data_IF_568017230860
#
_entry.id   IF_568017230860
#
_cell.length_a   1.000
_cell.length_b   1.000
_cell.length_c   1.000
_cell.angle_alpha   90.00
_cell.angle_beta   90.00
_cell.angle_gamma   90.00
#
_symmetry.space_group_name_H-M   'P 1'
#
loop_
_entity.id
_entity.type
_entity.pdbx_description
1 polymer ?
#
# COMPACT_ATOMS: atom_id res chain seq x y z
N UNK A 1 53.76 25.78 9.65
CA UNK A 1 52.48 25.83 9.01
C UNK A 1 51.92 26.59 7.60
N UNK A 2 51.89 25.99 6.90
CA UNK A 2 51.41 26.50 5.73
C UNK A 2 49.75 26.02 5.11
N UNK A 3 48.73 27.00 5.08
CA UNK A 3 47.48 26.82 5.06
C UNK A 3 47.14 26.55 3.41
N UNK A 4 46.75 25.48 2.81
CA UNK A 4 46.36 24.64 1.80
C UNK A 4 44.84 25.56 1.43
N UNK A 5 44.83 26.48 0.75
CA UNK A 5 43.18 26.90 0.24
C UNK A 5 42.80 26.23 -0.85
N UNK A 6 41.41 25.42 -1.04
CA UNK A 6 41.39 24.71 -1.89
C UNK A 6 40.71 25.45 -3.18
N UNK A 7 41.59 24.88 -4.25
CA UNK A 7 40.97 26.05 -5.42
C UNK A 7 39.69 25.62 -6.26
N UNK A 8 39.14 24.74 -5.65
CA UNK A 8 37.70 24.59 -6.51
C UNK A 8 36.60 23.95 -5.79
N UNK A 9 35.24 24.35 -5.71
CA UNK A 9 34.32 23.91 -4.84
C UNK A 9 34.17 22.06 -5.26
N UNK A 10 34.58 21.73 -5.86
CA UNK A 10 35.06 20.17 -5.99
C UNK A 10 36.25 19.53 -4.66
N UNK A 11 37.11 20.66 -5.06
CA UNK A 11 38.36 20.05 -3.98
C UNK A 11 37.60 20.65 -2.77
N UNK A 12 37.12 21.50 -2.50
CA UNK A 12 36.37 21.89 -1.23
C UNK A 12 35.52 20.82 -0.72
N UNK A 13 34.92 20.12 -1.39
CA UNK A 13 33.90 19.06 -0.90
C UNK A 13 34.76 17.73 -0.69
N UNK A 14 35.68 17.75 -1.26
CA UNK A 14 36.63 16.23 -1.41
C UNK A 14 38.04 16.49 -0.55
N UNK A 15 38.39 17.33 -0.10
CA UNK A 15 39.20 17.68 1.04
C UNK A 15 38.86 18.07 2.11
N UNK A 16 37.93 18.52 2.46
CA UNK A 16 37.10 18.79 3.76
C UNK A 16 37.14 18.08 4.78
N UNK A 17 38.14 17.62 4.86
CA UNK A 17 38.47 16.15 5.76
C UNK A 17 37.67 16.38 6.78
N UNK A 18 36.69 14.91 7.34
CA UNK A 18 35.46 15.14 8.18
C UNK A 18 34.32 15.42 8.43
N UNK A 19 33.50 16.25 7.41
CA UNK A 19 32.54 17.07 7.31
C UNK A 19 31.34 16.18 6.31
N UNK A 20 30.56 15.92 7.14
CA UNK A 20 28.85 15.61 6.50
C UNK A 20 29.51 14.67 4.83
N UNK A 21 30.15 14.87 3.79
CA UNK A 21 30.25 13.86 3.09
C UNK A 21 30.57 12.49 3.24
N UNK A 22 31.55 11.86 4.02
CA UNK A 22 31.60 10.42 4.11
C UNK A 22 30.49 10.12 5.20
N UNK A 23 29.92 11.02 6.43
CA UNK A 23 29.10 10.73 7.20
C UNK A 23 27.69 10.42 6.79
N UNK A 24 27.00 11.17 5.06
CA UNK A 24 26.18 11.08 4.10
C UNK A 24 26.13 9.42 3.15
N UNK A 25 27.87 8.93 2.87
CA UNK A 25 28.13 8.41 2.47
C UNK A 25 27.80 6.82 3.37
N UNK A 26 28.13 6.87 4.30
CA UNK A 26 28.46 6.13 5.35
C UNK A 26 26.94 5.52 5.41
N UNK A 27 25.74 6.53 5.73
CA UNK A 27 24.71 6.51 5.96
C UNK A 27 24.07 6.11 4.97
N UNK A 28 24.04 6.55 3.28
CA UNK A 28 23.87 5.68 2.36
C UNK A 28 24.06 4.27 2.13
N UNK A 29 25.81 4.02 2.43
CA UNK A 29 25.45 2.83 2.11
C UNK A 29 25.20 1.83 3.74
N UNK A 30 24.55 2.31 4.64
CA UNK A 30 24.11 1.63 5.60
C UNK A 30 22.63 1.26 5.24
N UNK A 31 21.95 2.49 4.67
CA UNK A 31 20.57 2.09 4.23
C UNK A 31 20.49 1.07 2.75
N UNK A 32 21.57 1.52 2.03
CA UNK A 32 21.47 0.46 0.96
C UNK A 32 21.93 -0.93 1.12
N UNK A 33 22.51 -1.18 2.72
CA UNK A 33 22.91 -2.55 3.05
C UNK A 33 23.78 -2.48 2.29
N UNK A 34 25.08 -2.15 2.20
CA UNK A 34 26.16 -2.41 1.67
C UNK A 34 27.04 -2.66 2.53
N UNK A 35 27.12 -2.11 4.03
CA UNK A 35 27.60 -2.80 4.87
C UNK A 35 27.49 -4.12 5.68
N UNK A 36 28.05 -4.43 6.25
CA UNK A 36 28.72 -5.72 6.61
C UNK A 36 27.62 -5.81 7.85
N UNK A 37 26.38 -6.70 7.63
CA UNK A 37 25.69 -6.60 8.89
C UNK A 37 26.35 -7.62 10.15
N UNK A 38 26.23 -7.13 11.18
CA UNK A 38 26.68 -8.56 11.99
C UNK A 38 25.44 -9.37 11.86
N UNK A 39 25.88 -10.92 11.51
CA UNK A 39 25.16 -11.83 11.28
C UNK A 39 24.18 -11.86 12.57
N UNK A 40 22.58 -11.79 12.08
CA UNK A 40 21.65 -11.93 12.74
C UNK A 40 21.25 -13.31 13.88
N UNK A 41 21.12 -13.50 14.54
CA UNK A 41 21.35 -14.82 15.31
C UNK A 41 20.01 -15.82 14.92
N UNK A 42 20.40 -16.80 14.38
CA UNK A 42 18.88 -17.39 14.30
C UNK A 42 18.07 -17.23 15.23
N UNK A 43 16.95 -17.06 14.63
CA UNK A 43 15.55 -16.56 16.54
C UNK A 43 15.80 -15.18 16.79
N UNK A 44 15.84 -14.28 16.65
CA UNK A 44 15.96 -12.84 16.97
C UNK A 44 14.30 -12.55 16.10
N UNK A 45 13.46 -11.97 16.65
CA UNK A 45 12.31 -10.87 15.90
C UNK A 45 13.21 -9.95 14.68
N UNK A 46 12.31 -10.21 13.57
CA UNK A 46 12.84 -9.03 12.52
C UNK A 46 12.72 -7.75 13.92
N UNK A 47 13.65 -6.78 13.42
CA UNK A 47 13.73 -5.34 14.29
C UNK A 47 12.55 -4.58 13.97
N UNK A 48 11.87 -3.98 14.77
CA UNK A 48 10.42 -2.98 14.26
C UNK A 48 11.31 -1.76 13.43
N UNK A 49 11.26 -1.93 12.33
CA UNK A 49 11.47 -0.64 11.07
C UNK A 49 11.02 -0.97 10.28
N UNK A 50 11.24 -0.02 9.53
CA UNK A 50 11.14 -0.11 8.11
C UNK A 50 11.90 0.08 7.23
N UNK A 51 12.99 -0.25 7.51
CA UNK A 51 14.26 -0.70 6.58
C UNK A 51 13.82 -1.71 5.56
N UNK A 52 15.20 -0.89 4.32
CA UNK A 52 14.40 -2.04 3.51
C UNK A 52 15.33 -3.32 3.66
N UNK A 53 14.39 -4.77 3.08
CA UNK A 53 14.78 -5.54 3.51
C UNK A 53 15.77 -6.53 2.21
N UNK A 54 16.73 -7.08 2.29
CA UNK A 54 17.05 -7.99 1.15
C UNK A 54 16.10 -9.18 0.88
N UNK A 55 15.34 -9.45 -0.38
CA UNK A 55 14.41 -10.42 -0.88
C UNK A 55 15.14 -11.73 -0.83
N UNK A 56 14.82 -12.97 -1.24
CA UNK A 56 15.87 -14.00 -1.22
C UNK A 56 15.78 -14.18 -2.81
N UNK A 57 15.02 -13.22 -3.18
CA UNK A 57 15.35 -12.75 -5.40
C UNK A 57 15.18 -11.83 -5.60
N UNK A 58 15.84 -11.48 -6.52
CA UNK A 58 16.12 -10.45 -7.00
C UNK A 58 14.67 -9.63 -7.33
N UNK A 59 14.25 -8.21 -6.84
CA UNK A 59 12.81 -7.72 -7.37
C UNK A 59 12.84 -7.79 -8.52
N UNK A 60 11.98 -8.08 -9.28
CA UNK A 60 11.40 -7.55 -10.69
C UNK A 60 10.50 -6.59 -10.93
N UNK A 61 10.09 -6.21 -10.05
CA UNK A 61 8.73 -5.14 -10.16
C UNK A 61 9.12 -3.88 -8.55
N UNK A 62 9.45 -2.60 -8.92
CA UNK A 62 9.70 -1.73 -7.87
C UNK A 62 8.56 -1.13 -6.80
N UNK A 63 7.25 -1.52 -7.55
CA UNK A 63 6.06 -1.27 -7.03
C UNK A 63 4.84 -1.80 -7.13
N UNK A 64 4.00 -2.22 -6.25
CA UNK A 64 2.86 -3.04 -6.99
C UNK A 64 1.87 -1.94 -6.27
N UNK A 65 0.62 -1.71 -7.07
CA UNK A 65 -0.74 -1.07 -7.44
C UNK A 65 -2.04 -2.59 -6.90
N UNK A 66 -2.42 -2.13 -6.31
CA UNK A 66 -3.68 -2.82 -6.04
C UNK A 66 -4.62 -2.24 -5.93
N UNK A 67 -5.59 -2.97 -7.09
CA UNK A 67 -7.32 -2.12 -7.23
C UNK A 67 -8.24 -2.95 -6.96
N UNK A 68 -8.96 -2.86 -5.55
CA UNK A 68 -9.37 -3.69 -5.06
C UNK A 68 -11.32 -2.90 -5.36
N UNK A 69 -12.06 -3.72 -6.40
CA UNK A 69 -12.95 -2.81 -6.83
C UNK A 69 -14.40 -3.79 -6.21
N UNK A 70 -14.57 -3.11 -5.13
CA UNK A 70 -15.59 -3.35 -4.02
C UNK A 70 -16.70 -3.02 -4.85
N UNK A 71 -17.73 -3.94 -5.07
CA UNK A 71 -18.99 -3.72 -5.60
C UNK A 71 -18.94 -3.49 -7.24
N UNK A 72 -17.96 -3.93 -7.31
CA UNK A 72 -17.25 -3.50 -9.40
C UNK A 72 -18.19 -4.74 -9.95
N UNK A 73 -17.79 -4.42 -11.56
CA UNK A 73 -18.97 -4.92 -12.32
C UNK A 73 -18.20 -6.98 -12.45
N UNK A 74 -19.23 -7.65 -12.82
CA UNK A 74 -18.94 -9.02 -12.65
C UNK A 74 -17.61 -9.11 -13.60
N UNK A 75 -17.15 -10.34 -12.94
CA UNK A 75 -16.05 -11.07 -13.59
C UNK A 75 -16.58 -11.42 -14.66
N UNK A 76 -17.35 -12.46 -15.37
CA UNK A 76 -18.15 -13.24 -15.93
C UNK A 76 -18.67 -12.20 -17.28
N UNK A 77 -19.00 -10.44 -17.13
CA UNK A 77 -19.06 -9.69 -17.58
C UNK A 77 -18.08 -8.93 -18.62
N UNK A 78 -17.28 -9.12 -17.79
CA UNK A 78 -15.69 -8.51 -18.23
C UNK A 78 -14.26 -9.30 -18.67
N UNK A 79 -14.06 -10.20 -17.96
CA UNK A 79 -12.93 -11.27 -18.55
C UNK A 79 -12.71 -12.60 -18.14
N UNK A 80 -14.48 -13.42 -18.08
CA UNK A 80 -14.88 -14.94 -17.64
C UNK A 80 -15.49 -14.76 -18.46
N UNK A 81 -16.08 -15.00 -19.89
CA UNK A 81 -16.83 -15.52 -20.13
C UNK A 81 -17.68 -16.93 -19.83
N UNK A 82 -18.55 -17.08 -19.45
CA UNK A 82 -19.46 -18.56 -19.19
C UNK A 82 -20.33 -18.62 -19.78
N UNK A 83 -19.83 -19.56 -21.58
CA UNK A 83 -20.78 -19.78 -22.56
C UNK A 83 -21.70 -20.83 -21.93
N UNK A 84 -21.42 -21.87 -20.88
CA UNK A 84 -22.82 -22.80 -20.55
C UNK A 84 -23.53 -21.32 -20.02
N UNK A 85 -23.46 -21.01 -19.06
CA UNK A 85 -24.31 -19.50 -18.23
C UNK A 85 -24.98 -19.37 -18.85
N UNK A 86 -24.57 -18.59 -20.38
CA UNK A 86 -25.40 -18.07 -21.47
C UNK A 86 -26.44 -18.56 -22.06
N UNK A 87 -25.98 -19.74 -22.80
CA UNK A 87 -26.94 -20.95 -22.92
C UNK A 87 -28.03 -20.97 -22.48
N UNK A 88 -27.62 -20.81 -20.80
CA UNK A 88 -29.08 -21.46 -19.35
C UNK A 88 -29.79 -20.03 -19.61
N UNK A 89 -29.27 -19.19 -20.09
CA UNK A 89 -29.45 -17.85 -19.58
C UNK A 89 -31.26 -17.93 -19.24
N UNK A 90 -31.85 -17.55 -18.37
CA UNK A 90 -33.25 -17.38 -18.71
C UNK A 90 -33.90 -18.96 -17.91
N UNK A 91 -32.93 -19.37 -17.63
CA UNK A 91 -33.81 -21.22 -16.79
C UNK A 91 -33.21 -21.23 -15.33
N UNK A 92 -34.09 -22.37 -14.87
CA UNK A 92 -34.06 -22.18 -13.52
C UNK A 92 -32.77 -23.45 -13.15
N UNK A 93 -32.13 -23.04 -11.97
CA UNK A 93 -30.75 -23.72 -11.87
C UNK A 93 -31.71 -25.27 -11.01
N UNK A 94 -31.32 -26.05 -11.22
CA UNK A 94 -31.96 -27.01 -10.81
C UNK A 94 -31.13 -27.78 -9.54
N UNK A 95 -30.09 -27.25 -9.17
CA UNK A 95 -29.19 -27.56 -7.91
C UNK A 95 -29.67 -26.63 -6.36
N UNK A 96 -28.82 -27.03 -5.64
CA UNK A 96 -29.27 -26.37 -4.03
C UNK A 96 -28.00 -25.19 -4.24
N UNK A 97 -28.93 -23.85 -4.04
CA UNK A 97 -28.24 -22.59 -3.89
C UNK A 97 -28.37 -22.56 -2.46
N UNK A 98 -27.22 -21.64 -2.00
CA UNK A 98 -26.92 -20.99 -0.33
C UNK A 98 -26.73 -19.67 -0.74
N UNK A 99 -28.41 -18.81 -0.69
CA UNK A 99 -28.62 -17.40 -0.34
C UNK A 99 -27.83 -16.95 1.06
N UNK A 100 -27.18 -15.49 0.57
CA UNK A 100 -27.07 -14.79 1.64
C UNK A 100 -28.23 -13.83 2.30
N UNK A 101 -28.60 -14.08 1.02
CA UNK A 101 -30.34 -13.33 1.28
C UNK A 101 -31.19 -13.71 0.98
N UNK A 102 -32.29 -13.64 1.50
CA UNK A 102 -33.52 -15.51 1.12
C UNK A 102 -34.30 -14.25 0.68
N UNK A 103 -34.44 -13.50 1.01
CA UNK A 103 -35.52 -12.82 0.78
C UNK A 103 -35.42 -11.95 -0.78
N UNK A 104 -34.77 -12.14 -1.49
CA UNK A 104 -34.07 -11.85 -2.73
C UNK A 104 -33.52 -12.88 -3.24
N UNK A 105 -33.46 -14.02 -2.90
CA UNK A 105 -33.14 -15.15 -3.54
C UNK A 105 -33.84 -15.84 -5.14
N UNK A 106 -33.02 -15.65 -6.18
CA UNK A 106 -33.42 -16.66 -7.15
C UNK A 106 -32.97 -17.68 -7.97
N UNK A 107 -33.25 -18.63 -8.37
CA UNK A 107 -32.60 -19.72 -9.13
C UNK A 107 -32.53 -19.75 -10.38
N UNK A 108 -33.37 -18.58 -11.29
CA UNK A 108 -33.04 -18.00 -12.47
C UNK A 108 -31.42 -17.78 -13.00
N UNK A 109 -30.97 -18.13 -13.76
CA UNK A 109 -29.44 -18.34 -14.58
C UNK A 109 -29.13 -16.87 -15.43
N UNK A 110 -28.54 -16.13 -15.00
CA UNK A 110 -28.30 -14.78 -16.15
C UNK A 110 -26.99 -15.06 -16.75
N UNK A 111 -27.23 -15.01 -17.95
CA UNK A 111 -25.72 -15.50 -18.89
C UNK A 111 -26.04 -13.49 -18.98
N UNK A 112 -24.30 -13.53 -19.57
CA UNK A 112 -23.96 -12.28 -19.48
C UNK A 112 -24.43 -11.62 -20.99
N UNK A 113 -24.68 -10.51 -21.23
CA UNK A 113 -25.28 -10.20 -22.23
C UNK A 113 -24.41 -9.34 -23.17
N UNK A 114 -23.16 -9.22 -22.61
CA UNK A 114 -22.10 -8.60 -23.68
C UNK A 114 -21.27 -9.28 -24.60
N UNK A 115 -20.84 -8.77 -25.81
CA UNK A 115 -20.14 -9.60 -26.56
C UNK A 115 -18.90 -9.15 -26.33
N UNK A 116 -18.12 -10.85 -26.38
CA UNK A 116 -16.78 -11.26 -26.04
C UNK A 116 -16.14 -11.73 -27.22
N UNK A 117 -15.21 -11.09 -27.43
CA UNK A 117 -13.96 -11.54 -28.82
C UNK A 117 -12.33 -11.89 -28.19
N UNK A 118 -11.60 -12.28 -28.80
CA UNK A 118 -10.58 -12.85 -29.13
C UNK A 118 -9.70 -11.99 -29.22
N UNK A 119 -9.24 -11.74 -28.35
CA UNK A 119 -7.80 -10.43 -28.45
C UNK A 119 -6.31 -10.43 -28.00
N UNK A 120 -5.39 -10.03 -28.22
CA UNK A 120 -4.38 -10.35 -28.64
C UNK A 120 -3.46 -11.56 -28.88
N UNK A 121 -2.40 -11.78 -29.27
CA UNK A 121 -1.39 -13.13 -29.22
C UNK A 121 -2.10 -14.55 -28.63
N UNK A 122 -2.42 -13.57 -26.73
CA UNK A 122 -2.68 -14.69 -26.08
C UNK A 122 -4.03 -15.30 -26.37
N UNK A 123 -4.99 -15.26 -27.33
CA UNK A 123 -6.06 -15.33 -27.77
C UNK A 123 -7.21 -15.34 -26.10
N UNK A 124 -7.32 -13.98 -25.24
CA UNK A 124 -8.10 -13.89 -24.24
C UNK A 124 -8.95 -13.51 -24.84
N UNK A 125 -10.48 -14.18 -24.34
CA UNK A 125 -11.85 -13.52 -24.52
C UNK A 125 -11.74 -11.91 -23.94
N UNK A 126 -12.12 -10.87 -23.88
CA UNK A 126 -12.16 -9.64 -23.66
C UNK A 126 -13.23 -9.43 -23.69
N UNK A 127 -14.42 -8.47 -23.16
CA UNK A 127 -15.69 -8.56 -22.88
C UNK A 127 -15.76 -7.05 -23.68
N UNK A 128 -16.42 -6.56 -24.91
CA UNK A 128 -16.91 -5.15 -25.43
C UNK A 128 -16.62 -4.42 -24.79
N UNK A 129 -17.43 -4.13 -23.37
CA UNK A 129 -16.63 -3.07 -22.17
C UNK A 129 -15.24 -2.65 -21.72
N UNK A 130 -14.70 -3.40 -22.25
CA UNK A 130 -12.77 -2.97 -21.69
C UNK A 130 -12.41 -2.66 -23.32
N UNK A 131 -12.58 -1.97 -23.95
CA UNK A 131 -11.61 -1.91 -25.19
C UNK A 131 -10.24 -1.21 -25.09
N UNK A 132 -9.66 -0.84 -23.84
CA UNK A 132 -8.80 -0.33 -23.54
C UNK A 132 -8.02 -1.54 -22.87
N UNK A 133 -8.35 -2.61 -21.93
CA UNK A 133 -7.73 -3.95 -21.82
C UNK A 133 -7.64 -4.54 -23.07
N UNK A 134 -8.66 -4.64 -23.69
CA UNK A 134 -8.08 -5.46 -24.71
C UNK A 134 -7.32 -5.30 -26.07
N UNK A 135 -6.66 -3.94 -25.94
CA UNK A 135 -5.20 -3.61 -26.36
C UNK A 135 -3.69 -3.42 -26.23
N UNK A 136 -4.43 -3.78 -24.66
CA UNK A 136 -3.11 -4.20 -24.30
C UNK A 136 -2.82 -5.69 -23.15
N UNK A 137 -4.32 -6.44 -23.84
CA UNK A 137 -4.22 -7.99 -23.10
C UNK A 137 -3.02 -8.74 -22.88
N UNK A 138 -1.98 -8.46 -24.15
CA UNK A 138 -1.10 -9.47 -24.22
C UNK A 138 -0.32 -9.57 -22.77
N UNK A 139 0.11 -8.01 -22.40
CA UNK A 139 0.73 -7.51 -21.09
C UNK A 139 0.27 -7.95 -19.66
N UNK A 140 -1.29 -8.28 -19.85
CA UNK A 140 -1.89 -8.51 -18.66
C UNK A 140 -2.00 -10.26 -18.25
N UNK A 141 -1.86 -10.35 -17.22
CA UNK A 141 -2.07 -12.64 -16.53
C UNK A 141 -3.89 -12.20 -16.02
N UNK A 142 -4.52 -12.83 -16.46
CA UNK A 142 -5.67 -13.50 -16.43
C UNK A 142 -5.92 -14.55 -15.87
N UNK A 143 -6.47 -14.53 -14.36
CA UNK A 143 -6.66 -15.68 -13.01
C UNK A 143 -8.31 -15.87 -12.85
N UNK A 144 -8.35 -16.55 -14.18
CA UNK A 144 -10.03 -17.03 -13.72
C UNK A 144 -10.18 -18.18 -12.80
N UNK A 145 -9.17 -18.77 -12.26
CA UNK A 145 -8.94 -20.11 -11.11
C UNK A 145 -9.10 -19.65 -9.82
N UNK A 146 -9.25 -18.46 -9.53
CA UNK A 146 -9.69 -18.14 -7.89
C UNK A 146 -11.13 -18.75 -7.48
N UNK A 147 -11.49 -19.07 -6.21
CA UNK A 147 -12.87 -19.39 -6.09
C UNK A 147 -13.12 -19.43 -4.42
N UNK A 148 -13.84 -19.44 -3.92
CA UNK A 148 -13.74 -18.95 -2.11
C UNK A 148 -15.04 -19.84 -2.13
N UNK A 149 -15.03 -20.33 -0.83
CA UNK A 149 -16.16 -21.33 0.16
C UNK A 149 -17.26 -20.88 0.37
N UNK A 150 -17.26 -19.09 0.16
CA UNK A 150 -18.20 -18.36 0.94
C UNK A 150 -18.89 -17.63 0.33
N UNK A 151 -20.08 -17.35 0.16
CA UNK A 151 -20.99 -16.11 -0.44
C UNK A 151 -21.02 -14.88 0.69
N UNK A 152 -20.70 -14.54 1.61
CA UNK A 152 -20.85 -13.42 2.17
C UNK A 152 -19.57 -12.34 1.99
N UNK A 153 -19.86 -11.06 2.05
CA UNK A 153 -18.88 -10.41 1.48
C UNK A 153 -17.78 -9.89 1.83
N UNK A 154 -18.04 -9.96 3.94
CA UNK A 154 -16.76 -9.67 4.85
C UNK A 154 -16.03 -10.63 4.63
N UNK A 155 -16.44 -12.02 4.50
CA UNK A 155 -15.83 -13.02 4.42
C UNK A 155 -14.59 -13.20 3.35
N UNK A 156 -15.46 -12.51 2.13
CA UNK A 156 -14.92 -13.38 0.64
C UNK A 156 -13.86 -11.93 0.33
N UNK A 157 -14.06 -10.87 0.96
CA UNK A 157 -12.89 -9.72 1.39
C UNK A 157 -11.54 -10.32 2.11
N UNK A 158 -11.91 -10.60 3.24
CA UNK A 158 -10.81 -11.38 4.39
C UNK A 158 -9.91 -12.44 3.70
N UNK A 159 -10.87 -12.90 2.59
CA UNK A 159 -10.03 -14.02 2.00
C UNK A 159 -9.30 -13.40 1.16
N UNK A 160 -9.14 -12.32 0.52
CA UNK A 160 -8.42 -11.52 -0.86
C UNK A 160 -7.34 -10.82 0.20
N UNK A 161 -7.56 -10.13 1.19
CA UNK A 161 -6.54 -9.57 1.95
C UNK A 161 -6.10 -10.01 2.83
N UNK A 162 -6.58 -11.02 3.48
CA UNK A 162 -5.83 -12.12 4.64
C UNK A 162 -5.67 -12.97 4.32
N UNK A 163 -6.21 -14.55 3.23
CA UNK A 163 -5.84 -15.60 2.97
C UNK A 163 -7.01 -16.72 3.46
N UNK A 164 -7.50 -16.11 4.55
CA UNK A 164 -8.22 -17.04 5.56
C UNK A 164 -9.59 -16.61 5.38
N UNK A 165 -10.73 -17.32 5.42
CA UNK A 165 -12.24 -17.37 6.02
C UNK A 165 -11.95 -16.67 7.37
N UNK A 166 -12.52 -16.15 7.70
CA UNK A 166 -13.60 -16.14 9.26
C UNK A 166 -12.79 -15.84 10.10
N UNK A 167 -11.80 -15.55 10.19
CA UNK A 167 -10.57 -14.89 11.23
C UNK A 167 -10.31 -13.53 11.20
N UNK A 168 -10.72 -12.73 12.15
CA UNK A 168 -10.55 -11.65 12.15
C UNK A 168 -9.29 -11.29 12.86
N UNK A 169 -8.45 -9.65 12.99
CA UNK A 169 -7.43 -9.49 13.58
C UNK A 169 -6.11 -9.85 12.73
N UNK A 170 -6.34 -10.39 11.39
CA UNK A 170 -5.21 -10.90 11.00
C UNK A 170 -4.57 -10.24 10.25
N UNK A 171 -3.15 -9.73 9.89
CA UNK A 171 -2.89 -8.71 9.08
C UNK A 171 -3.05 -9.19 7.45
N UNK A 172 -3.32 -7.50 6.81
CA UNK A 172 -3.18 -7.54 5.22
C UNK A 172 -2.54 -8.19 4.78
N UNK A 173 -2.90 -8.38 3.13
CA UNK A 173 -1.50 -8.61 2.63
C UNK A 173 -0.82 -7.29 2.22
N UNK A 174 -1.27 -6.46 2.10
CA UNK A 174 -0.30 -4.77 2.01
C UNK A 174 0.79 -4.70 3.36
N UNK A 175 0.21 -5.36 4.65
CA UNK A 175 0.99 -5.39 6.13
C UNK A 175 2.14 -6.50 5.85
N UNK A 176 1.98 -7.71 5.48
CA UNK A 176 2.63 -9.16 4.78
C UNK A 176 4.13 -8.25 3.93
N UNK A 177 3.41 -7.55 3.02
CA UNK A 177 4.41 -7.27 2.16
C UNK A 177 5.48 -5.73 2.95
N UNK A 178 4.97 -4.98 3.51
CA UNK A 178 5.99 -4.06 4.10
C UNK A 178 7.12 -4.59 5.33
N UNK A 179 5.87 -5.89 5.58
CA UNK A 179 6.79 -6.63 6.92
C UNK A 179 7.82 -7.54 6.56
N UNK A 180 7.75 -7.92 5.09
CA UNK A 180 8.71 -8.73 4.57
C UNK A 180 9.57 -7.78 3.95
N UNK A 181 9.55 -6.69 3.34
CA UNK A 181 10.48 -5.72 2.49
C UNK A 181 10.47 -4.87 2.50
N UNK A 182 10.53 -4.38 4.49
CA UNK A 182 10.49 -2.83 4.61
C UNK A 182 9.56 -1.85 3.28
N UNK A 183 10.38 -0.42 3.50
CA UNK A 183 9.79 0.72 3.00
C UNK A 183 11.37 1.36 2.13
N UNK A 184 11.00 1.44 1.50
CA UNK A 184 12.27 2.80 0.45
C UNK A 184 12.10 4.01 1.15
N UNK A 185 10.90 4.60 1.59
CA UNK A 185 10.34 6.08 2.05
C UNK A 185 10.79 5.67 3.68
N UNK A 186 11.34 6.68 4.15
CA UNK A 186 12.09 6.81 5.95
C UNK A 186 10.81 8.26 5.99
N UNK A 187 9.97 8.62 5.12
CA UNK A 187 9.11 10.36 5.50
C UNK A 187 7.53 9.88 5.23
N UNK A 188 7.78 8.97 4.41
CA UNK A 188 5.62 8.38 3.90
C UNK A 188 5.81 6.86 4.58
N UNK A 189 4.45 6.90 4.15
CA UNK A 189 3.60 5.22 5.01
C UNK A 189 4.47 4.47 3.78
N UNK A 190 4.50 3.30 4.51
CA UNK A 190 5.05 2.49 3.71
C UNK A 190 3.54 1.48 2.67
N UNK A 191 2.93 1.80 3.26
CA UNK A 191 1.47 1.18 2.68
C UNK A 191 0.03 2.23 2.84
N UNK A 192 0.24 2.71 1.42
CA UNK A 192 -0.89 3.67 1.48
C UNK A 192 -2.30 3.14 1.10
N UNK A 193 -3.24 3.49 1.52
CA UNK A 193 -4.40 3.03 1.09
C UNK A 193 -5.55 4.33 0.43
N UNK A 194 -5.71 4.40 -0.83
CA UNK A 194 -6.35 4.83 -1.74
C UNK A 194 -8.05 4.59 -1.65
N UNK A 195 -8.54 5.44 -0.83
CA UNK A 195 -10.18 5.33 -0.81
C UNK A 195 -11.22 5.74 -1.07
N UNK A 196 -12.67 4.76 -1.98
CA UNK A 196 -13.51 5.29 -1.91
C UNK A 196 -14.06 6.84 -1.71
N UNK A 197 -14.31 7.88 -1.90
CA UNK A 197 -14.91 9.21 -1.48
C UNK A 197 -15.89 8.99 -1.01
N UNK A 198 -17.09 7.69 -1.52
CA UNK A 198 -18.42 7.73 -1.54
C UNK A 198 -18.00 6.58 -0.24
N UNK A 199 -17.01 6.03 0.66
CA UNK A 199 -16.85 5.34 1.78
C UNK A 199 -16.14 3.98 1.55
N UNK A 200 -15.46 3.52 2.58
CA UNK A 200 -14.87 2.72 2.79
C UNK A 200 -15.75 0.97 2.24
N UNK A 201 -14.77 0.19 1.49
CA UNK A 201 -15.54 -1.05 1.43
C UNK A 201 -16.46 -1.92 2.53
N UNK A 202 -17.28 -2.84 2.71
CA UNK A 202 -17.62 -3.59 3.64
C UNK A 202 -16.25 -3.81 4.31
N UNK A 203 -16.27 -4.27 5.58
CA UNK A 203 -15.41 -4.34 6.89
C UNK A 203 -14.71 -3.46 7.04
N UNK A 204 -14.63 -2.13 6.37
CA UNK A 204 -14.31 -0.52 7.28
C UNK A 204 -12.85 -0.99 7.30
N UNK A 205 -11.82 -0.38 8.24
CA UNK A 205 -10.09 -0.36 8.05
C UNK A 205 -9.79 -1.65 8.38
N UNK A 206 -10.69 -2.68 8.43
CA UNK A 206 -10.17 -4.46 8.02
C UNK A 206 -9.41 -4.37 7.36
N UNK A 207 -10.24 -4.14 5.78
CA UNK A 207 -9.27 -4.19 4.58
C UNK A 207 -7.75 -3.72 4.52
N UNK A 208 -7.38 -3.28 5.82
CA UNK A 208 -5.77 -2.60 5.47
C UNK A 208 -4.93 -2.44 6.86
N UNK A 209 -5.67 -3.24 7.72
CA UNK A 209 -5.34 -4.02 9.03
C UNK A 209 -3.87 -4.37 9.07
N UNK A 210 -3.24 -3.90 10.28
CA UNK A 210 -1.99 -5.03 10.50
C UNK A 210 -2.24 -5.88 11.51
N UNK A 211 -3.25 -5.93 11.78
CA UNK A 211 -3.91 -7.00 12.59
C UNK A 211 -3.01 -7.18 13.90
N UNK A 212 -2.73 -8.17 14.09
CA UNK A 212 -1.24 -9.02 15.53
C UNK A 212 0.09 -8.23 14.80
N UNK A 213 -0.13 -7.49 14.10
CA UNK A 213 1.52 -7.04 13.96
C UNK A 213 1.40 -5.70 14.04
N UNK A 214 2.54 -5.11 14.71
CA UNK A 214 2.98 -3.75 15.10
C UNK A 214 2.42 -2.79 14.14
N UNK A 215 1.97 -2.12 14.55
CA UNK A 215 1.07 -0.45 13.59
C UNK A 215 1.71 -0.20 12.94
N UNK A 216 3.88 -0.31 12.90
CA UNK A 216 4.38 0.34 11.95
C UNK A 216 3.33 -0.16 10.63
N UNK A 217 2.60 -1.29 10.46
CA UNK A 217 2.99 -2.26 9.43
C UNK A 217 1.32 -1.64 9.02
N UNK A 218 0.27 -0.75 9.72
CA UNK A 218 -1.03 -0.42 9.24
C UNK A 218 -1.21 0.74 8.37
N UNK A 219 -1.89 0.22 7.27
CA UNK A 219 -2.31 0.97 6.05
C UNK A 219 -2.41 2.24 6.30
N UNK A 220 -2.16 2.97 5.82
CA UNK A 220 -2.10 4.43 6.35
C UNK A 220 -3.09 5.43 5.08
N UNK A 221 -4.66 5.78 5.32
CA UNK A 221 -5.33 6.34 4.33
C UNK A 221 -5.18 7.54 4.06
N UNK A 222 -4.92 7.56 2.74
CA UNK A 222 -5.13 8.89 1.95
C UNK A 222 -6.93 9.07 1.68
N UNK A 223 -7.23 10.39 2.09
CA UNK A 223 -8.73 10.57 1.60
C UNK A 223 -8.50 11.64 -0.08
N UNK A 224 -9.67 11.23 -0.49
CA UNK A 224 -10.05 12.07 -1.76
C UNK A 224 -10.17 13.94 -1.32
N UNK A 225 -10.37 14.15 -0.19
CA UNK A 225 -10.40 15.51 0.32
C UNK A 225 -9.53 15.94 1.75
N UNK A 226 -9.33 17.42 1.56
CA UNK A 226 -8.44 18.11 2.55
C UNK A 226 -8.86 17.94 3.96
N UNK A 227 -8.22 17.57 5.17
CA UNK A 227 -6.91 16.98 5.51
C UNK A 227 -6.60 15.62 4.39
N UNK A 228 -5.79 15.63 3.36
CA UNK A 228 -5.61 14.32 2.72
C UNK A 228 -5.62 12.95 3.74
N UNK A 229 -4.45 13.43 4.82
CA UNK A 229 -3.93 12.57 6.17
C UNK A 229 -4.14 13.35 7.26
N UNK A 230 -5.14 12.91 8.18
CA UNK A 230 -5.31 13.23 9.19
C UNK A 230 -4.41 13.40 10.47
N UNK A 231 -4.07 14.94 10.87
CA UNK A 231 -3.17 15.36 12.03
C UNK A 231 -1.94 15.26 12.04
N UNK A 232 -1.76 15.33 10.66
CA UNK A 232 -0.83 15.79 10.09
C UNK A 232 0.27 17.48 10.37
N UNK A 233 -0.46 18.43 10.63
CA UNK A 233 -0.62 19.74 10.98
C UNK A 233 -0.27 19.80 12.37
N UNK A 234 0.42 20.85 12.74
CA UNK A 234 0.17 20.54 14.14
C UNK A 234 -0.54 22.32 14.33
N UNK A 235 -1.10 22.34 15.75
CA UNK A 235 -2.12 23.41 16.32
C UNK A 235 -1.51 25.09 15.36
N UNK A 236 -1.88 25.67 15.05
CA UNK A 236 -1.32 27.35 14.73
C UNK A 236 -0.54 27.52 15.86
N UNK A 237 -1.23 27.19 16.93
CA UNK A 237 -0.66 27.78 18.44
C UNK A 237 0.55 26.97 18.86
N UNK A 238 1.04 25.99 18.69
CA UNK A 238 1.92 24.78 18.72
C UNK A 238 3.31 25.24 17.85
N UNK A 239 2.96 25.53 16.31
CA UNK A 239 4.20 25.23 15.17
C UNK A 239 5.35 25.95 16.30
N UNK A 240 6.13 25.85 14.92
CA UNK A 240 7.61 26.05 15.11
C UNK A 240 8.02 25.54 16.55
N UNK A 241 9.17 26.29 17.40
CA UNK A 241 10.06 26.02 18.35
C UNK A 241 8.97 25.82 19.07
N UNK A 242 7.69 26.00 19.68
CA UNK A 242 7.32 25.07 20.85
C UNK A 242 6.90 23.82 20.67
N UNK A 243 6.44 23.68 18.96
CA UNK A 243 6.16 22.09 18.60
C UNK A 243 7.42 21.52 19.00
N UNK A 244 8.53 21.86 18.29
CA UNK A 244 10.21 21.16 19.12
C UNK A 244 10.37 21.12 19.85
N UNK A 245 10.36 21.98 20.56
CA UNK A 245 10.20 21.31 22.03
C UNK A 245 9.71 20.62 22.95
N UNK A 246 8.40 20.81 22.86
CA UNK A 246 7.06 19.56 23.38
C UNK A 246 7.69 17.94 22.40
N UNK A 247 8.06 18.21 21.04
CA UNK A 247 8.50 17.25 20.65
C UNK A 247 10.08 16.08 21.37
N UNK A 248 10.66 16.89 21.35
CA UNK A 248 12.10 16.64 21.67
C UNK A 248 11.57 16.16 23.78
N UNK A 249 10.67 16.36 24.20
CA UNK A 249 10.93 16.39 25.87
C UNK A 249 10.00 14.95 25.57
N UNK A 250 8.95 15.01 24.70
CA UNK A 250 8.22 13.35 24.20
C UNK A 250 9.27 12.57 24.18
N UNK A 251 10.09 12.65 23.36
CA UNK A 251 10.77 11.46 22.57
C UNK A 251 12.14 11.66 24.05
N UNK A 252 12.35 12.41 24.74
CA UNK A 252 13.22 11.86 25.95
C UNK A 252 11.85 10.86 26.61
N UNK A 253 11.04 11.45 27.33
CA UNK A 253 10.21 10.37 28.24
C UNK A 253 9.91 9.01 27.54
N UNK A 254 9.60 9.25 25.94
CA UNK A 254 9.71 7.79 25.65
C UNK A 254 10.88 6.78 25.71
N UNK A 255 11.78 7.61 25.45
CA UNK A 255 13.45 7.03 25.44
C UNK A 255 13.47 6.09 26.80
N UNK A 256 13.29 6.93 28.24
CA UNK A 256 13.00 6.66 29.16
C UNK A 256 12.21 5.67 29.55
N UNK A 257 11.42 5.49 29.19
CA UNK A 257 9.91 4.62 29.11
C UNK A 257 10.32 2.88 28.72
N UNK A 258 11.01 3.46 27.35
CA UNK A 258 11.30 2.15 26.81
C UNK A 258 12.45 1.46 27.48
N UNK A 259 13.35 2.04 27.82
CA UNK A 259 14.41 1.84 28.75
C UNK A 259 14.24 0.77 29.60
N UNK A 260 13.00 1.42 30.55
CA UNK A 260 12.44 0.44 31.76
C UNK A 260 11.55 -0.44 31.24
N UNK A 261 11.12 -1.00 29.91
CA UNK A 261 10.46 -1.58 29.09
C UNK A 261 10.98 -2.64 27.99
N UNK A 262 11.80 -2.98 28.33
CA UNK A 262 12.74 -3.62 27.20
C UNK A 262 12.14 -4.78 26.38
N UNK A 263 11.45 -5.26 25.22
CA UNK A 263 10.66 -6.12 24.61
C UNK A 263 9.21 -5.32 24.07
N UNK A 264 9.01 -4.29 24.78
CA UNK A 264 7.58 -3.75 24.31
C UNK A 264 7.43 -3.16 23.03
N UNK A 265 7.24 -3.85 22.09
CA UNK A 265 6.93 -3.74 20.18
C UNK A 265 6.16 -2.72 20.26
N UNK A 266 4.56 -2.57 21.19
CA UNK A 266 3.72 -1.82 20.90
C UNK A 266 4.14 -0.33 21.19
N UNK A 267 4.92 0.50 22.59
CA UNK A 267 5.41 1.06 22.61
C UNK A 267 6.42 2.17 21.74
N UNK A 268 7.60 1.41 20.82
CA UNK A 268 8.28 1.11 20.17
C UNK A 268 7.52 1.68 18.50
N UNK A 269 6.43 0.80 18.50
CA UNK A 269 6.01 1.17 17.35
C UNK A 269 4.98 2.13 16.95
N UNK A 270 4.75 2.64 17.89
CA UNK A 270 3.80 4.36 18.55
C UNK A 270 4.96 5.37 18.27
N UNK A 271 5.97 4.61 18.90
CA UNK A 271 7.30 6.01 18.72
C UNK A 271 7.66 6.34 17.27
N UNK A 272 7.65 5.18 16.63
CA UNK A 272 8.45 5.37 15.31
C UNK A 272 7.32 5.28 14.20
N UNK A 273 5.85 5.85 14.47
CA UNK A 273 4.71 6.16 14.38
C UNK A 273 4.64 7.44 14.16
N UNK A 274 4.50 7.82 15.53
CA UNK A 274 4.98 9.63 15.49
C UNK A 274 6.21 10.85 15.09
N UNK A 275 7.17 9.62 14.76
CA UNK A 275 8.44 9.97 13.98
C UNK A 275 7.76 10.14 12.70
N UNK A 276 7.48 9.18 12.10
CA UNK A 276 7.18 8.96 10.21
C UNK A 276 5.64 10.17 10.48
N UNK A 277 5.16 10.33 11.28
CA UNK A 277 4.00 11.30 11.21
C UNK A 277 4.44 12.79 11.29
N UNK A 278 5.79 13.27 11.56
CA UNK A 278 6.53 14.34 12.04
C UNK A 278 7.04 14.33 10.53
N UNK A 279 8.18 13.22 9.91
CA UNK A 279 8.57 13.60 8.94
C UNK A 279 7.66 13.78 7.61
N UNK A 280 6.66 13.42 7.26
CA UNK A 280 5.38 13.70 6.74
C UNK A 280 4.97 14.91 6.77
N UNK A 281 4.40 15.14 7.73
CA UNK A 281 4.37 17.10 7.78
C UNK A 281 5.05 17.66 6.39
N UNK A 282 6.08 17.66 6.26
CA UNK A 282 6.52 18.31 4.88
C UNK A 282 6.50 17.23 3.31
N UNK A 283 7.42 16.19 3.87
CA UNK A 283 6.88 15.46 2.57
C UNK A 283 5.60 14.67 2.02
N UNK A 284 4.53 14.49 2.96
CA UNK A 284 3.71 14.31 2.27
C UNK A 284 2.59 15.37 1.33
N UNK A 285 2.85 16.66 1.65
CA UNK A 285 2.76 18.10 1.12
C UNK A 285 2.78 18.04 0.09
N UNK A 286 4.03 17.83 -0.39
CA UNK A 286 4.44 17.72 -1.61
C UNK A 286 4.11 16.27 -2.52
N UNK A 287 4.08 15.38 -1.92
CA UNK A 287 3.93 13.99 -2.58
C UNK A 287 2.70 14.19 -3.22
N UNK A 288 1.53 14.89 -2.45
CA UNK A 288 0.36 15.19 -2.69
C UNK A 288 -0.51 15.85 -3.37
N UNK A 289 0.70 17.46 -4.02
CA UNK A 289 0.79 18.33 -4.58
C UNK A 289 0.75 18.12 -5.90
N UNK A 290 -0.36 17.60 -6.61
CA UNK A 290 -0.45 17.14 -7.91
C UNK A 290 -0.87 18.75 -8.95
N UNK A 291 -1.31 20.17 -8.27
CA UNK A 291 -1.28 21.16 -9.12
C UNK A 291 -0.32 21.74 -9.51
N UNK A 292 0.76 20.99 -9.33
CA UNK A 292 2.15 21.67 -9.82
C UNK A 292 2.86 20.90 -11.22
N UNK A 293 1.90 19.69 -11.56
CA UNK A 293 2.33 18.79 -12.43
C UNK A 293 1.70 19.39 -13.94
N UNK A 294 2.30 18.99 -15.00
CA UNK A 294 2.17 19.37 -16.09
C UNK A 294 0.83 19.08 -16.61
N UNK A 295 0.16 19.63 -17.51
CA UNK A 295 -1.40 19.92 -17.93
C UNK A 295 -1.70 18.43 -18.92
N UNK A 296 -0.48 18.06 -19.67
CA UNK A 296 -0.43 16.94 -20.01
C UNK A 296 -0.95 15.64 -18.88
N UNK A 297 -0.45 15.57 -17.82
CA UNK A 297 -0.50 14.95 -16.69
C UNK A 297 -1.38 14.53 -16.04
N UNK A 298 -2.29 16.02 -16.13
CA UNK A 298 -3.74 16.43 -15.36
C UNK A 298 -4.70 15.46 -16.44
N UNK A 299 -4.12 15.64 -17.96
CA UNK A 299 -5.09 14.75 -18.73
C UNK A 299 -5.19 13.72 -18.30
N UNK A 300 -4.05 12.84 -18.63
CA UNK A 300 -4.03 11.53 -18.42
C UNK A 300 -4.67 10.70 -16.93
N UNK A 301 -4.66 11.47 -15.95
CA UNK A 301 -5.58 11.58 -15.01
C UNK A 301 -7.18 11.33 -15.22
N UNK A 302 -7.20 12.66 -16.25
CA UNK A 302 -8.65 12.51 -16.86
C UNK A 302 -9.54 13.27 -16.27
N UNK A 303 -8.73 14.10 -14.66
CA UNK A 303 -9.55 15.58 -14.87
C UNK A 303 -10.00 16.96 -15.85
N UNK A 304 -9.55 16.64 -16.90
CA UNK A 304 -10.72 17.20 -18.03
C UNK A 304 -11.74 16.54 -18.60
N UNK A 305 -12.26 15.97 -17.60
CA UNK A 305 -13.38 15.26 -17.99
C UNK A 305 -14.43 14.77 -16.67
N UNK A 306 -15.43 15.00 -16.79
CA UNK A 306 -16.59 14.93 -16.14
C UNK A 306 -16.83 13.50 -15.55
N UNK A 307 -16.92 12.98 -14.47
CA UNK A 307 -16.93 11.79 -13.76
C UNK A 307 -18.50 10.64 -14.27
#
# INVERSE_FOLDING_TARGET
>A
MTTILPKSRREFLANSAFGIGTFALAHLLKEDNLLAEPTSKPGENLPLDLHVRQPNFAPKAKAMISLFMHGGPSHVDLLDPKPELTAKSGTEYGGDVIYSFVNRANKKLFGSPWKFSKHGQCGTDVSELLPNIAGIVDDICVMRSMHTGHNGHEVSIRYFHGGMAGITGRPTMGSWIVYGLGSESQSLPAYMVLSDPAGHPVDGTHNWSSGFMPPLYQGTVLRAQEPRILNLDAPPQLRGKLQEQNLSFLAELNKRHAAQHPGEADLESRIASYELAAAMQTAAKEALDVSQEPAYIHKLYGLDKDP
#
